data_IF_861822518518
#
_entry.id   IF_861822518518
#
_cell.length_a   1.000
_cell.length_b   1.000
_cell.length_c   1.000
_cell.angle_alpha   90.00
_cell.angle_beta   90.00
_cell.angle_gamma   90.00
#
_symmetry.space_group_name_H-M   'P 1'
#
loop_
_entity.id
_entity.type
_entity.pdbx_description
1 polymer ?
#
# COMPACT_ATOMS: atom_id res chain seq x y z
N UNK A 1 12.99 -28.44 -11.77
CA UNK A 1 13.21 -28.44 -12.97
C UNK A 1 14.94 -27.92 -13.32
N UNK A 2 16.04 -28.61 -13.61
CA UNK A 2 17.62 -28.00 -13.74
C UNK A 2 17.45 -27.51 -14.37
N UNK A 3 17.69 -25.64 -14.34
CA UNK A 3 18.23 -24.60 -15.63
C UNK A 3 19.11 -25.54 -15.70
N UNK A 4 19.64 -25.62 -17.39
CA UNK A 4 20.93 -25.76 -17.93
C UNK A 4 22.14 -24.67 -17.56
N UNK A 5 23.37 -24.77 -17.42
CA UNK A 5 23.66 -24.08 -17.29
C UNK A 5 24.51 -23.39 -18.81
N UNK A 6 24.38 -22.07 -18.78
CA UNK A 6 24.68 -21.57 -19.63
C UNK A 6 26.41 -22.01 -20.11
N UNK A 7 26.77 -22.03 -21.33
CA UNK A 7 28.61 -21.93 -21.66
C UNK A 7 29.32 -20.43 -22.33
N UNK A 8 29.98 -20.20 -22.13
CA UNK A 8 30.75 -19.30 -22.08
C UNK A 8 30.90 -18.36 -23.74
N UNK A 9 30.66 -19.73 -24.84
CA UNK A 9 30.16 -19.08 -25.78
C UNK A 9 28.33 -18.26 -26.04
N UNK A 10 27.68 -19.17 -25.48
CA UNK A 10 26.51 -18.24 -25.69
C UNK A 10 26.43 -17.12 -25.07
N UNK A 11 27.46 -17.11 -23.71
CA UNK A 11 27.26 -15.63 -23.06
C UNK A 11 27.70 -14.49 -24.50
N UNK A 12 29.47 -15.04 -24.82
CA UNK A 12 30.16 -14.19 -25.79
C UNK A 12 28.95 -13.68 -26.56
N UNK A 13 28.42 -14.82 -27.28
CA UNK A 13 27.49 -14.34 -28.87
C UNK A 13 26.35 -12.93 -28.28
N UNK A 14 26.26 -12.93 -27.17
CA UNK A 14 24.87 -12.00 -26.43
C UNK A 14 25.06 -11.16 -26.19
N UNK A 15 26.96 -10.68 -26.18
CA UNK A 15 27.41 -9.42 -25.90
C UNK A 15 27.81 -8.92 -27.43
N UNK A 16 28.26 -9.42 -27.93
CA UNK A 16 28.20 -9.14 -29.35
C UNK A 16 27.26 -9.11 -30.48
N UNK A 17 25.48 -10.00 -30.06
CA UNK A 17 24.65 -9.45 -30.75
C UNK A 17 24.16 -7.72 -30.32
N UNK A 18 24.66 -7.44 -28.84
CA UNK A 18 24.50 -5.99 -28.34
C UNK A 18 25.53 -5.03 -28.98
N UNK A 19 26.43 -5.13 -29.51
CA UNK A 19 27.52 -4.64 -30.21
C UNK A 19 28.41 -4.47 -28.88
N UNK A 20 28.80 -5.38 -27.83
CA UNK A 20 29.35 -5.24 -26.73
C UNK A 20 30.51 -6.37 -26.98
N UNK A 21 31.64 -5.36 -26.69
CA UNK A 21 33.34 -6.51 -26.55
C UNK A 21 33.47 -6.85 -25.05
N UNK A 22 33.57 -8.08 -24.87
CA UNK A 22 33.36 -9.05 -23.65
C UNK A 22 35.22 -9.46 -23.29
N UNK A 23 35.52 -8.87 -22.28
CA UNK A 23 36.69 -8.54 -21.63
C UNK A 23 36.90 -9.73 -20.96
N UNK A 24 36.37 -10.46 -20.75
CA UNK A 24 36.32 -11.56 -19.55
C UNK A 24 37.01 -13.10 -20.47
N UNK A 25 37.83 -14.43 -19.91
CA UNK A 25 37.98 -15.14 -20.86
C UNK A 25 37.50 -16.47 -20.60
N UNK A 26 36.01 -16.15 -19.46
CA UNK A 26 35.73 -17.30 -18.39
C UNK A 26 34.41 -16.72 -17.80
N UNK A 27 33.45 -18.02 -18.06
CA UNK A 27 31.87 -17.68 -17.51
C UNK A 27 31.73 -19.05 -16.23
N UNK A 28 31.77 -17.77 -15.23
CA UNK A 28 31.38 -18.84 -13.16
C UNK A 28 29.65 -18.98 -13.79
N UNK A 29 29.29 -18.11 -13.37
CA UNK A 29 27.89 -18.13 -13.08
C UNK A 29 27.12 -16.97 -13.73
N UNK A 30 25.56 -17.13 -13.48
CA UNK A 30 24.83 -15.74 -14.09
C UNK A 30 24.46 -14.63 -13.29
N UNK A 31 25.30 -14.62 -11.98
CA UNK A 31 25.42 -13.22 -11.17
C UNK A 31 26.68 -12.91 -10.76
N UNK A 32 27.47 -13.46 -11.37
CA UNK A 32 28.65 -13.12 -12.01
C UNK A 32 28.95 -11.25 -12.94
N UNK A 33 29.43 -10.61 -12.28
CA UNK A 33 29.66 -9.81 -12.74
C UNK A 33 30.81 -9.57 -13.78
N UNK A 34 30.51 -9.19 -14.94
CA UNK A 34 31.88 -9.63 -16.18
C UNK A 34 31.63 -8.65 -16.92
N UNK A 35 33.30 -7.96 -17.24
CA UNK A 35 33.46 -6.67 -17.73
C UNK A 35 33.34 -6.14 -19.02
N UNK A 36 33.44 -6.00 -19.44
CA UNK A 36 32.71 -5.36 -21.02
C UNK A 36 33.43 -4.35 -21.72
N UNK A 37 33.46 -3.77 -22.63
CA UNK A 37 34.22 -2.63 -23.12
C UNK A 37 32.81 -2.22 -24.27
N UNK A 38 31.98 -0.95 -23.80
CA UNK A 38 30.84 -0.51 -24.84
C UNK A 38 31.45 0.38 -25.31
N UNK A 39 31.15 0.97 -27.28
CA UNK A 39 31.47 1.19 -27.92
C UNK A 39 31.20 3.24 -28.28
N UNK A 40 30.21 3.40 -26.85
CA UNK A 40 29.88 4.75 -26.77
C UNK A 40 30.65 5.03 -25.43
N UNK A 41 31.10 4.25 -24.64
CA UNK A 41 31.97 4.51 -23.34
C UNK A 41 33.30 3.71 -23.69
N UNK A 42 34.23 3.50 -24.37
CA UNK A 42 35.54 2.66 -24.46
C UNK A 42 36.04 2.66 -23.17
N UNK A 43 36.19 4.09 -22.66
CA UNK A 43 37.41 4.17 -21.77
C UNK A 43 36.77 4.40 -20.37
N UNK A 44 35.54 3.40 -20.16
CA UNK A 44 34.80 3.49 -18.85
C UNK A 44 34.69 1.71 -18.54
N UNK A 45 34.79 1.74 -17.37
CA UNK A 45 34.69 0.59 -16.76
C UNK A 45 33.54 -0.11 -16.48
N UNK A 46 33.10 -0.91 -17.52
CA UNK A 46 31.47 -1.39 -17.31
C UNK A 46 31.93 -2.74 -16.71
N UNK A 47 30.44 -3.53 -16.09
CA UNK A 47 30.47 -4.55 -15.69
C UNK A 47 28.52 -4.76 -15.64
N UNK A 48 28.39 -5.86 -16.11
CA UNK A 48 27.03 -6.51 -15.86
C UNK A 48 26.98 -7.76 -16.24
N UNK A 49 25.80 -8.21 -14.81
CA UNK A 49 26.07 -10.18 -14.79
C UNK A 49 25.22 -10.29 -16.04
N UNK A 50 25.06 -11.58 -16.31
CA UNK A 50 24.21 -12.29 -17.62
C UNK A 50 22.78 -12.21 -17.35
N UNK A 51 22.47 -12.04 -16.35
CA UNK A 51 20.84 -11.96 -15.90
C UNK A 51 20.30 -10.90 -16.32
N UNK A 52 21.41 -9.64 -15.78
CA UNK A 52 20.82 -8.39 -16.13
C UNK A 52 20.80 -8.39 -18.03
N UNK A 53 22.16 -8.89 -18.57
CA UNK A 53 22.18 -8.33 -20.09
C UNK A 53 20.78 -9.19 -20.29
N UNK A 54 20.38 -10.44 -20.26
CA UNK A 54 19.18 -10.71 -20.81
C UNK A 54 17.54 -10.35 -20.74
N UNK A 55 17.54 -9.79 -19.14
CA UNK A 55 16.61 -8.79 -18.53
C UNK A 55 16.74 -7.58 -19.68
N UNK A 56 17.44 -7.23 -20.35
CA UNK A 56 17.47 -5.98 -21.36
C UNK A 56 18.11 -4.57 -20.87
N UNK A 57 19.23 -5.23 -19.66
CA UNK A 57 20.04 -3.79 -18.69
C UNK A 57 21.79 -3.85 -20.00
N UNK A 58 22.25 -2.88 -19.59
CA UNK A 58 23.36 -2.51 -20.75
C UNK A 58 24.68 -1.76 -20.60
N UNK A 59 25.45 -1.04 -20.93
CA UNK A 59 25.87 0.47 -20.26
C UNK A 59 24.90 1.32 -19.53
N UNK A 60 25.38 1.22 -17.97
CA UNK A 60 24.83 2.06 -17.35
C UNK A 60 24.76 3.35 -17.65
N UNK A 61 25.89 4.01 -18.66
CA UNK A 61 26.05 5.50 -18.66
C UNK A 61 25.04 5.92 -20.43
N UNK A 62 25.17 4.62 -20.84
CA UNK A 62 24.03 4.35 -22.54
C UNK A 62 22.38 4.66 -21.79
N UNK A 63 22.33 4.31 -20.67
CA UNK A 63 20.85 4.03 -19.99
C UNK A 63 20.60 5.14 -19.15
N UNK A 64 21.49 5.91 -18.81
CA UNK A 64 21.38 7.07 -18.26
C UNK A 64 20.96 7.98 -19.25
N UNK A 65 21.95 8.22 -20.52
CA UNK A 65 21.74 8.95 -21.05
C UNK A 65 20.38 9.05 -21.91
N UNK A 66 19.70 7.68 -22.49
CA UNK A 66 18.44 7.51 -22.86
C UNK A 66 17.24 7.86 -21.78
N UNK A 67 17.75 7.50 -20.00
CA UNK A 67 16.47 8.33 -19.22
C UNK A 67 16.39 9.26 -19.20
N UNK A 68 17.31 10.55 -19.57
CA UNK A 68 17.23 11.56 -19.69
C UNK A 68 16.14 12.11 -20.43
N UNK A 69 15.33 12.92 -20.00
CA UNK A 69 13.84 13.91 -20.66
C UNK A 69 14.47 14.81 -20.70
N UNK A 70 14.37 15.57 -22.24
CA UNK A 70 14.70 16.55 -22.61
C UNK A 70 13.41 17.63 -21.86
N UNK A 71 13.71 18.93 -21.79
CA UNK A 71 12.79 20.05 -21.01
C UNK A 71 11.48 19.69 -21.95
N UNK A 72 11.23 19.46 -23.50
CA UNK A 72 10.61 19.43 -24.10
C UNK A 72 9.41 18.15 -23.63
N UNK A 73 9.88 17.06 -23.41
CA UNK A 73 9.09 16.06 -23.04
C UNK A 73 8.78 16.55 -22.07
N UNK A 74 9.47 16.76 -21.05
CA UNK A 74 8.87 17.07 -19.67
C UNK A 74 7.53 18.20 -19.45
N UNK A 75 7.56 19.03 -20.54
CA UNK A 75 6.56 20.27 -20.90
C UNK A 75 5.66 19.39 -21.34
N UNK A 76 5.55 18.58 -22.66
CA UNK A 76 4.47 17.54 -23.19
C UNK A 76 3.76 16.60 -21.80
N UNK A 77 4.35 16.10 -20.93
CA UNK A 77 3.78 15.63 -20.02
C UNK A 77 2.93 16.20 -18.93
N UNK A 78 3.53 18.06 -18.91
CA UNK A 78 2.94 18.29 -17.91
C UNK A 78 1.28 18.80 -18.59
N UNK A 79 1.36 19.43 -19.80
CA UNK A 79 0.52 19.77 -20.77
C UNK A 79 -0.62 18.63 -20.76
N UNK A 80 0.27 17.05 -21.71
CA UNK A 80 -1.20 16.02 -21.12
C UNK A 80 -1.89 16.12 -20.03
N UNK A 81 -1.44 16.49 -18.78
CA UNK A 81 -2.21 16.17 -17.76
C UNK A 81 -2.54 17.73 -17.26
N UNK A 82 -2.83 18.68 -18.17
CA UNK A 82 -3.98 20.25 -17.95
C UNK A 82 -2.66 20.74 -17.22
N UNK A 83 -1.94 20.91 -17.25
CA UNK A 83 -0.90 21.29 -16.72
C UNK A 83 -0.01 22.53 -17.12
N UNK A 84 0.09 23.56 -16.55
CA UNK A 84 1.31 24.84 -17.31
C UNK A 84 2.59 24.68 -16.77
N UNK A 85 3.23 24.26 -17.43
CA UNK A 85 4.69 24.29 -16.58
C UNK A 85 5.62 25.53 -16.82
N UNK A 86 6.01 26.20 -15.77
CA UNK A 86 6.30 27.56 -15.81
C UNK A 86 8.13 27.73 -16.03
N UNK A 87 8.83 26.72 -15.42
CA UNK A 87 10.13 26.45 -15.79
C UNK A 87 10.71 26.35 -17.22
N UNK A 88 11.73 27.07 -17.82
CA UNK A 88 12.44 26.85 -19.14
C UNK A 88 13.64 25.78 -18.88
N UNK A 89 14.21 25.70 -17.84
CA UNK A 89 15.29 24.87 -17.94
C UNK A 89 14.61 23.38 -16.30
N UNK A 90 15.10 22.24 -17.45
CA UNK A 90 15.50 20.91 -16.84
C UNK A 90 16.36 20.42 -16.22
N UNK A 91 16.96 20.02 -15.59
CA UNK A 91 17.85 19.33 -14.58
C UNK A 91 18.64 17.98 -14.51
N UNK A 92 17.03 17.64 -13.70
CA UNK A 92 17.09 16.18 -12.94
C UNK A 92 15.75 16.02 -12.71
N UNK A 93 15.32 14.77 -12.86
CA UNK A 93 13.59 14.08 -12.41
C UNK A 93 13.54 14.48 -10.97
N UNK A 94 14.35 14.93 -10.16
CA UNK A 94 14.30 14.89 -8.87
C UNK A 94 14.06 16.87 -8.39
N UNK A 95 14.31 17.85 -9.43
CA UNK A 95 14.29 18.73 -9.33
C UNK A 95 12.93 19.23 -9.17
N UNK A 96 12.42 20.24 -8.00
CA UNK A 96 11.18 20.55 -7.74
C UNK A 96 10.97 21.78 -8.97
N UNK A 97 9.44 21.13 -9.87
CA UNK A 97 9.35 22.24 -11.56
C UNK A 97 7.77 23.21 -11.01
N UNK A 98 8.39 24.45 -11.55
CA UNK A 98 6.69 24.77 -10.95
C UNK A 98 5.86 24.68 -11.99
N UNK A 99 4.80 24.51 -11.63
CA UNK A 99 3.62 24.44 -12.95
C UNK A 99 2.14 25.26 -12.67
N UNK A 100 1.27 25.69 -13.19
CA UNK A 100 0.21 26.24 -12.88
C UNK A 100 -1.53 25.36 -13.13
N UNK A 101 -2.36 24.84 -12.06
CA UNK A 101 -2.56 24.35 -11.99
C UNK A 101 -4.30 24.86 -12.95
N UNK A 102 -5.33 24.25 -13.64
CA UNK A 102 -6.09 24.68 -14.01
C UNK A 102 -7.73 25.26 -12.98
N UNK A 103 -7.66 23.94 -11.89
CA UNK A 103 -8.36 24.34 -10.73
C UNK A 103 -7.68 25.26 -10.01
N UNK A 104 -6.35 25.64 -9.81
CA UNK A 104 -5.91 26.92 -8.72
C UNK A 104 -4.99 27.78 -9.43
N UNK A 105 -5.76 28.31 -10.24
CA UNK A 105 -4.72 29.71 -11.60
C UNK A 105 -4.07 30.24 -10.78
N UNK A 106 -4.23 31.20 -9.61
CA UNK A 106 -3.46 32.21 -8.81
C UNK A 106 -2.63 31.31 -7.94
N UNK A 107 -2.79 30.21 -7.90
CA UNK A 107 -1.55 29.94 -7.13
C UNK A 107 -0.23 28.81 -7.93
N UNK A 108 1.00 29.18 -7.66
CA UNK A 108 2.03 28.52 -8.54
C UNK A 108 2.48 26.80 -7.39
N UNK A 109 2.26 25.83 -7.79
CA UNK A 109 2.97 24.91 -7.41
C UNK A 109 3.78 24.04 -8.00
N UNK A 110 4.45 23.33 -6.99
CA UNK A 110 5.68 22.59 -7.14
C UNK A 110 5.66 20.92 -7.32
N UNK A 111 6.34 20.41 -8.33
CA UNK A 111 6.19 18.62 -8.37
C UNK A 111 7.10 18.58 -9.09
N UNK A 112 8.01 17.14 -8.29
CA UNK A 112 9.16 16.38 -9.12
C UNK A 112 8.63 15.61 -10.77
N UNK A 113 9.52 15.91 -11.60
CA UNK A 113 9.08 15.17 -13.06
C UNK A 113 8.89 13.71 -12.42
N UNK A 114 9.27 13.23 -11.35
CA UNK A 114 10.03 11.99 -10.93
C UNK A 114 7.91 11.92 -10.29
N UNK A 115 7.32 12.64 -9.21
CA UNK A 115 6.07 12.34 -8.73
C UNK A 115 5.11 12.65 -9.95
N UNK A 116 5.12 13.39 -10.60
CA UNK A 116 4.58 13.91 -11.57
C UNK A 116 4.12 12.34 -12.73
N UNK A 117 5.39 12.12 -13.15
CA UNK A 117 4.88 10.21 -13.56
C UNK A 117 4.62 9.50 -13.27
N UNK A 118 4.83 9.01 -11.41
CA UNK A 118 4.27 8.20 -10.60
C UNK A 118 2.54 8.83 -10.51
N UNK A 119 1.78 9.75 -11.26
CA UNK A 119 0.53 9.59 -11.00
C UNK A 119 0.10 11.08 -10.39
N UNK A 120 1.09 11.39 -9.10
CA UNK A 120 1.20 12.95 -8.53
C UNK A 120 0.90 13.92 -9.17
N UNK A 121 0.09 15.22 -8.87
CA UNK A 121 -0.50 15.91 -9.50
C UNK A 121 -0.59 17.31 -8.67
N UNK A 122 -1.54 18.34 -8.77
CA UNK A 122 -2.28 19.19 -7.99
C UNK A 122 -2.65 18.94 -6.58
N UNK A 123 -1.59 18.77 -5.45
CA UNK A 123 -1.67 18.52 -3.77
C UNK A 123 -3.25 18.66 -3.47
N UNK A 124 -3.90 19.95 -4.28
CA UNK A 124 -5.27 20.80 -3.88
C UNK A 124 -5.88 19.64 -4.25
N UNK A 125 -6.16 19.33 -5.83
CA UNK A 125 -7.26 18.31 -6.58
C UNK A 125 -6.92 16.88 -5.86
N UNK A 126 -5.58 16.66 -5.59
CA UNK A 126 -5.25 15.35 -4.98
C UNK A 126 -5.90 15.15 -3.28
N UNK A 127 -6.17 16.21 -2.79
CA UNK A 127 -7.23 16.25 -0.86
C UNK A 127 -8.47 16.28 -1.20
N UNK A 128 -8.85 17.49 -2.61
CA UNK A 128 -10.67 16.93 -2.83
C UNK A 128 -10.89 15.58 -2.85
N UNK A 129 -10.15 14.71 -4.12
CA UNK A 129 -10.34 13.09 -4.21
C UNK A 129 -10.38 12.39 -3.37
N UNK A 130 -9.16 12.46 -2.33
CA UNK A 130 -8.99 11.75 -1.68
C UNK A 130 -10.45 11.68 -0.44
N UNK A 131 -10.80 12.83 0.49
CA UNK A 131 -11.51 13.17 0.81
C UNK A 131 -12.61 12.29 0.76
N UNK A 132 -13.50 12.48 -0.82
CA UNK A 132 -14.84 11.61 -1.09
C UNK A 132 -14.60 9.97 -0.67
N UNK A 133 -13.14 9.79 -0.99
CA UNK A 133 -13.65 8.09 -0.92
C UNK A 133 -13.55 7.71 0.95
N UNK A 134 -12.80 8.21 1.42
CA UNK A 134 -12.63 7.84 3.02
C UNK A 134 -14.08 8.31 3.51
N UNK A 135 -15.02 8.84 2.88
CA UNK A 135 -16.70 9.04 3.45
C UNK A 135 -17.34 8.53 3.13
N UNK A 136 -17.03 7.35 2.42
CA UNK A 136 -18.03 6.60 1.96
C UNK A 136 -17.95 5.13 2.67
N UNK A 137 -17.15 4.62 3.32
CA UNK A 137 -17.04 3.53 4.17
C UNK A 137 -17.68 3.18 5.09
N UNK A 138 -18.25 4.69 5.93
CA UNK A 138 -18.71 4.75 7.48
C UNK A 138 -20.06 5.66 7.19
N UNK A 139 -21.20 4.27 7.09
CA UNK A 139 -22.43 4.69 6.68
C UNK A 139 -22.75 5.28 8.41
N UNK A 140 -22.88 5.97 8.50
CA UNK A 140 -23.16 6.66 10.05
C UNK A 140 -24.67 6.68 10.16
N UNK A 141 -24.91 5.49 10.25
CA UNK A 141 -26.36 5.08 11.44
C UNK A 141 -26.61 6.11 12.20
N UNK A 142 -25.16 5.94 13.38
CA UNK A 142 -25.27 7.50 14.28
C UNK A 142 -24.60 8.66 13.81
N UNK A 143 -24.92 9.54 14.64
CA UNK A 143 -24.57 10.96 14.80
C UNK A 143 -23.39 10.95 15.81
N UNK A 144 -22.41 12.57 15.67
CA UNK A 144 -21.28 12.23 16.31
C UNK A 144 -21.59 12.00 17.73
N UNK A 145 -22.42 12.69 18.24
CA UNK A 145 -23.49 13.31 19.61
C UNK A 145 -23.68 11.28 20.15
N UNK A 146 -24.03 10.61 19.19
CA UNK A 146 -24.67 9.45 19.69
C UNK A 146 -23.92 8.36 19.26
N UNK A 147 -22.57 8.63 18.97
CA UNK A 147 -21.00 7.76 19.56
C UNK A 147 -20.26 8.78 20.77
N UNK A 148 -20.56 9.49 20.90
CA UNK A 148 -19.85 10.13 21.95
C UNK A 148 -20.74 9.48 23.00
N UNK A 149 -22.04 9.76 23.17
CA UNK A 149 -22.62 9.08 24.52
C UNK A 149 -22.53 7.30 24.58
N UNK A 150 -22.04 6.75 23.58
CA UNK A 150 -21.95 5.08 23.55
C UNK A 150 -20.07 5.25 23.72
N UNK A 151 -19.52 6.41 23.83
CA UNK A 151 -18.46 6.18 24.25
C UNK A 151 -18.26 6.33 25.84
N UNK A 152 -18.55 7.60 26.49
CA UNK A 152 -19.24 7.43 27.85
C UNK A 152 -19.99 6.00 28.28
N UNK A 153 -20.72 6.10 27.71
CA UNK A 153 -21.60 4.63 28.49
C UNK A 153 -20.18 3.67 28.60
N UNK A 154 -19.85 3.24 27.80
CA UNK A 154 -18.94 2.22 27.67
C UNK A 154 -17.65 2.28 28.96
N UNK A 155 -17.29 3.03 28.64
CA UNK A 155 -16.17 3.75 29.68
C UNK A 155 -16.77 3.68 31.32
N UNK A 156 -18.00 4.39 31.42
CA UNK A 156 -18.74 4.57 33.06
C UNK A 156 -18.92 2.63 33.22
N UNK A 157 -19.26 2.24 31.80
CA UNK A 157 -19.73 0.11 32.49
C UNK A 157 -18.65 -0.37 32.52
N UNK A 158 -17.34 -0.47 32.33
CA UNK A 158 -16.14 -0.94 32.03
C UNK A 158 -15.63 -0.33 33.39
N UNK A 159 -15.41 0.80 33.81
CA UNK A 159 -15.10 1.47 35.38
C UNK A 159 -15.50 0.77 36.43
N UNK A 160 -17.26 0.82 36.35
CA UNK A 160 -17.88 0.06 37.51
C UNK A 160 -18.27 -1.10 37.51
N UNK A 161 -17.87 -1.97 36.43
CA UNK A 161 -18.39 -2.99 36.94
C UNK A 161 -17.19 -4.22 36.14
N UNK A 162 -15.82 -3.53 35.69
CA UNK A 162 -14.69 -4.86 34.46
C UNK A 162 -13.79 -4.29 35.53
N UNK A 163 -13.60 -3.32 36.27
CA UNK A 163 -12.22 -2.81 36.71
C UNK A 163 -11.91 -4.31 37.45
N UNK A 164 -12.52 -4.60 38.28
CA UNK A 164 -12.54 -5.73 39.52
C UNK A 164 -12.87 -7.04 39.30
N UNK A 165 -13.52 -7.50 37.76
CA UNK A 165 -14.16 -8.62 37.34
C UNK A 165 -13.02 -9.51 37.33
N UNK A 166 -13.80 -11.19 38.08
CA UNK A 166 -12.93 -12.41 37.86
C UNK A 166 -12.53 -12.46 36.91
N UNK A 167 -13.50 -12.22 35.67
CA UNK A 167 -13.18 -12.46 33.64
C UNK A 167 -12.74 -11.52 33.04
N UNK A 168 -11.99 -10.14 34.04
CA UNK A 168 -11.37 -9.58 32.98
C UNK A 168 -9.92 -9.91 32.44
N UNK A 169 -9.41 -11.21 32.47
CA UNK A 169 -8.04 -11.60 31.86
C UNK A 169 -8.72 -12.48 31.16
N UNK A 170 -9.19 -12.52 29.85
CA UNK A 170 -9.98 -13.73 29.11
C UNK A 170 -9.01 -13.68 27.75
N UNK A 171 -8.29 -14.36 27.65
CA UNK A 171 -7.12 -14.64 26.55
C UNK A 171 -8.22 -15.01 25.33
N UNK A 172 -9.27 -15.65 25.16
CA UNK A 172 -9.80 -16.23 23.98
C UNK A 172 -10.96 -15.33 23.59
N UNK A 173 -11.22 -15.05 22.16
CA UNK A 173 -13.11 -13.99 21.78
C UNK A 173 -14.23 -15.14 22.37
N UNK A 174 -14.08 -16.60 22.60
CA UNK A 174 -15.29 -17.37 22.90
C UNK A 174 -15.49 -16.84 24.47
N UNK A 175 -14.73 -17.19 25.16
CA UNK A 175 -14.52 -17.41 26.18
C UNK A 175 -15.15 -15.55 27.17
N UNK A 176 -14.76 -14.80 26.10
CA UNK A 176 -15.50 -13.00 26.22
C UNK A 176 -16.71 -13.56 25.50
N UNK A 177 -17.37 -13.84 24.53
CA UNK A 177 -18.60 -14.44 23.95
C UNK A 177 -20.00 -15.03 25.38
N UNK A 178 -18.94 -16.59 26.41
CA UNK A 178 -19.80 -17.11 27.20
C UNK A 178 -20.13 -16.05 28.65
N UNK A 179 -18.77 -15.61 28.65
CA UNK A 179 -18.25 -15.08 30.25
C UNK A 179 -18.77 -13.79 30.27
N UNK A 180 -18.29 -12.94 29.14
CA UNK A 180 -18.73 -11.27 29.32
C UNK A 180 -19.93 -10.92 28.53
N UNK A 181 -20.67 -11.60 27.70
CA UNK A 181 -21.68 -11.17 26.50
C UNK A 181 -22.94 -11.96 27.28
N UNK A 182 -22.88 -13.66 27.64
CA UNK A 182 -23.85 -14.49 28.16
C UNK A 182 -24.18 -14.63 29.47
N UNK A 183 -23.11 -14.66 30.39
CA UNK A 183 -23.03 -14.91 31.55
C UNK A 183 -22.43 -13.83 32.42
N UNK A 184 -22.50 -12.74 32.04
CA UNK A 184 -21.57 -11.48 32.82
C UNK A 184 -22.44 -11.25 34.42
N UNK A 185 -21.73 -11.41 35.03
CA UNK A 185 -21.77 -11.66 36.50
C UNK A 185 -22.83 -10.69 36.89
N UNK A 186 -22.41 -8.88 36.17
CA UNK A 186 -23.41 -7.87 36.79
C UNK A 186 -24.14 -7.64 35.27
N UNK A 187 -24.55 -8.75 34.59
CA UNK A 187 -25.83 -8.68 33.53
C UNK A 187 -25.41 -7.34 32.38
N UNK A 188 -24.12 -6.61 32.58
CA UNK A 188 -24.42 -5.48 31.48
C UNK A 188 -23.42 -5.92 30.19
N UNK A 189 -23.28 -7.46 29.63
CA UNK A 189 -22.76 -7.81 28.64
C UNK A 189 -23.48 -7.22 27.25
N UNK A 190 -24.41 -7.43 27.45
CA UNK A 190 -25.40 -6.79 26.43
C UNK A 190 -25.26 -5.35 26.18
N UNK A 191 -24.97 -4.71 27.21
CA UNK A 191 -24.82 -3.07 27.03
C UNK A 191 -23.89 -2.55 26.42
N UNK A 192 -22.30 -3.47 26.75
CA UNK A 192 -21.27 -2.97 26.15
C UNK A 192 -21.43 -3.18 25.06
N UNK A 193 -21.73 -4.42 23.87
CA UNK A 193 -21.85 -4.82 23.32
C UNK A 193 -22.52 -4.29 22.21
N UNK A 194 -23.67 -3.32 22.59
CA UNK A 194 -24.64 -2.32 21.97
C UNK A 194 -23.75 -1.27 21.91
N UNK A 195 -23.27 -0.65 22.62
CA UNK A 195 -22.21 0.33 22.88
C UNK A 195 -21.35 -0.08 21.72
N UNK A 196 -20.18 -1.04 21.72
CA UNK A 196 -19.88 -1.73 20.56
C UNK A 196 -20.01 -1.17 19.22
N UNK A 197 -21.31 -2.22 18.95
CA UNK A 197 -21.92 -1.67 17.67
C UNK A 197 -22.23 -0.04 17.14
N UNK A 198 -22.76 0.52 17.89
CA UNK A 198 -22.98 2.11 17.64
C UNK A 198 -21.42 2.55 17.22
N UNK A 199 -20.27 2.09 18.26
CA UNK A 199 -19.14 2.95 17.67
C UNK A 199 -18.32 2.27 16.42
N UNK A 200 -18.78 1.00 15.91
CA UNK A 200 -18.24 0.47 14.96
C UNK A 200 -19.74 0.81 13.34
N UNK A 201 -20.81 1.60 13.84
CA UNK A 201 -21.45 1.81 13.12
C UNK A 201 -22.57 0.97 12.73
N UNK A 202 -22.53 -0.24 13.12
CA UNK A 202 -23.48 -1.33 12.50
C UNK A 202 -24.81 -1.18 13.63
N UNK A 203 -26.12 -1.50 13.29
CA UNK A 203 -27.44 -1.77 13.64
C UNK A 203 -27.32 -2.28 14.75
N UNK A 204 -27.38 -1.26 15.87
CA UNK A 204 -27.34 -2.32 17.35
C UNK A 204 -28.26 -2.71 17.63
N UNK A 205 -29.57 -2.52 17.53
CA UNK A 205 -30.57 -3.39 18.01
C UNK A 205 -30.52 -4.66 17.21
N UNK A 206 -30.02 -4.83 15.64
CA UNK A 206 -30.26 -5.74 15.17
C UNK A 206 -28.97 -6.99 15.72
N UNK A 207 -28.00 -6.01 16.36
CA UNK A 207 -26.64 -7.36 16.72
C UNK A 207 -26.98 -7.09 18.34
N UNK A 208 -27.99 -6.80 18.74
CA UNK A 208 -28.47 -7.31 19.87
C UNK A 208 -29.48 -8.28 19.85
N UNK A 209 -30.69 -8.02 18.99
CA UNK A 209 -31.27 -9.43 18.89
C UNK A 209 -30.83 -10.78 18.47
N UNK A 210 -29.07 -10.88 17.35
CA UNK A 210 -28.81 -11.49 16.91
C UNK A 210 -28.03 -12.65 18.44
N UNK A 211 -27.40 -11.71 19.11
CA UNK A 211 -26.82 -12.28 20.83
C UNK A 211 -27.92 -13.03 21.64
N UNK A 212 -28.88 -12.25 21.62
CA UNK A 212 -30.32 -12.57 22.59
C UNK A 212 -29.97 -14.49 21.99
N UNK A 213 -31.07 -14.15 20.66
CA UNK A 213 -31.08 -15.66 20.03
C UNK A 213 -29.98 -16.61 19.98
N UNK A 214 -28.64 -16.04 19.38
CA UNK A 214 -27.57 -17.15 19.94
C UNK A 214 -27.61 -17.91 21.52
N UNK A 215 -27.46 -16.84 22.20
CA UNK A 215 -27.85 -17.11 23.65
C UNK A 215 -28.98 -18.10 24.19
N UNK A 216 -30.20 -17.63 23.57
CA UNK A 216 -31.67 -18.74 23.78
C UNK A 216 -31.65 -19.96 22.83
N UNK A 217 -30.46 -19.99 22.04
CA UNK A 217 -30.79 -21.50 21.12
C UNK A 217 -29.53 -22.21 21.42
N UNK A 218 -29.10 -22.45 22.56
CA UNK A 218 -28.24 -23.71 23.08
C UNK A 218 -28.80 -24.81 23.42
N UNK A 219 -29.49 -25.27 22.84
CA UNK A 219 -29.77 -26.47 22.62
C UNK A 219 -30.34 -27.41 21.69
N UNK A 220 -29.72 -27.72 20.01
CA UNK A 220 -30.24 -28.65 19.40
C UNK A 220 -29.09 -28.68 18.47
N UNK A 221 -27.97 -29.51 18.56
CA UNK A 221 -27.66 -30.87 17.89
C UNK A 221 -26.50 -31.68 19.05
N UNK A 222 -26.75 -32.68 18.80
CA UNK A 222 -25.45 -33.85 18.96
C UNK A 222 -25.22 -34.37 19.98
N UNK A 223 -26.03 -35.21 20.94
CA UNK A 223 -25.36 -36.48 21.46
C UNK A 223 -26.57 -37.58 20.87
N UNK A 224 -26.93 -38.23 19.62
CA UNK A 224 -27.45 -39.72 19.65
C UNK A 224 -25.81 -40.39 19.24
N UNK A 225 -25.44 -40.73 20.27
CA UNK A 225 -24.41 -41.49 19.88
C UNK A 225 -25.09 -42.78 20.86
N UNK A 226 -25.53 -43.69 19.49
CA UNK A 226 -25.71 -44.93 19.31
C UNK A 226 -25.12 -46.31 20.41
N UNK A 227 -25.99 -46.74 21.63
CA UNK A 227 -25.87 -48.17 21.77
C UNK A 227 -27.26 -49.16 21.73
#
# INVERSE_FOLDING_TARGET
MVRPKLTFEQVKAKFEERGYELLETEYVKNTAKMRYRCPNHPDKDVSITYSDLRSGSGCRYCGVLKRRHTIDSVREAFKERGYELLETYYKSAHQKLRYRCPSHPDEILSITYGNLRHGHGCSKCGKAKSGTTRSKTHSTLYSKEQRQEARQETARLLDTYCFDCPNKDLPYIGDIEESCYKSCPHGIGLDIRRCGAILAGEDADIVIERYKVRFEKERIDSKEVTV
#
